data_IF_839547006938
#
_entry.id   IF_839547006938
#
_cell.length_a   1.000
_cell.length_b   1.000
_cell.length_c   1.000
_cell.angle_alpha   90.00
_cell.angle_beta   90.00
_cell.angle_gamma   90.00
#
_symmetry.space_group_name_H-M   'P 1'
#
loop_
_entity.id
_entity.type
_entity.pdbx_description
1 polymer ?
#
# COMPACT_ATOMS: atom_id res chain seq x y z
N UNK A 1 15.91 20.87 31.38
CA UNK A 1 15.07 20.82 30.28
C UNK A 1 13.93 19.58 30.12
N UNK A 2 12.77 19.79 30.27
CA UNK A 2 11.75 19.14 30.93
C UNK A 2 10.99 18.70 29.59
N UNK A 3 11.34 17.18 28.99
CA UNK A 3 10.72 16.78 27.92
C UNK A 3 9.08 16.47 28.13
N UNK A 4 8.30 17.27 27.85
CA UNK A 4 6.72 17.37 27.94
C UNK A 4 6.08 16.04 27.15
N UNK A 5 5.89 14.82 27.68
CA UNK A 5 5.46 13.73 27.68
C UNK A 5 4.15 14.10 26.78
N UNK A 6 4.05 13.80 25.20
CA UNK A 6 2.89 13.95 24.66
C UNK A 6 2.37 12.60 24.95
N UNK A 7 0.96 13.09 24.98
CA UNK A 7 -0.05 12.10 25.21
C UNK A 7 -0.29 11.33 24.15
N UNK A 8 0.63 10.14 24.05
CA UNK A 8 0.06 8.81 23.53
C UNK A 8 -1.26 8.67 23.39
N UNK A 9 -2.26 8.48 22.91
CA UNK A 9 -3.63 7.88 23.12
C UNK A 9 -2.61 6.22 22.91
N UNK A 10 -2.81 5.65 24.19
CA UNK A 10 -3.03 4.06 24.66
C UNK A 10 -3.62 3.17 23.20
N UNK A 11 -2.74 2.70 22.37
CA UNK A 11 -2.98 2.07 21.23
C UNK A 11 -4.28 0.87 21.49
N UNK A 12 -5.53 1.24 21.84
CA UNK A 12 -6.74 0.07 22.45
C UNK A 12 -6.28 -1.03 21.86
N UNK A 13 -6.26 -2.18 23.21
CA UNK A 13 -6.70 -3.48 22.46
C UNK A 13 -7.75 -4.39 21.47
N UNK A 14 -8.78 -3.07 21.51
CA UNK A 14 -10.02 -3.70 20.33
C UNK A 14 -9.26 -2.76 19.14
N UNK A 15 -8.39 -2.01 18.68
CA UNK A 15 -7.82 -1.16 17.72
C UNK A 15 -6.78 -2.31 17.28
N UNK A 16 -5.72 -2.64 17.83
CA UNK A 16 -5.07 -4.04 17.58
C UNK A 16 -5.73 -5.11 17.19
N UNK A 17 -6.92 -5.72 17.71
CA UNK A 17 -8.03 -6.54 17.30
C UNK A 17 -8.64 -6.47 15.64
N UNK A 18 -8.62 -5.46 15.74
CA UNK A 18 -10.07 -4.57 14.81
C UNK A 18 -8.79 -4.99 13.46
N UNK A 19 -7.93 -4.34 13.32
CA UNK A 19 -6.86 -4.20 12.39
C UNK A 19 -6.67 -5.92 12.21
N UNK A 20 -6.17 -6.57 12.69
CA UNK A 20 -5.91 -7.99 12.85
C UNK A 20 -6.72 -8.60 12.15
N UNK A 21 -8.05 -8.59 12.51
CA UNK A 21 -8.99 -9.35 11.53
C UNK A 21 -9.55 -8.54 10.77
N UNK A 22 -9.22 -7.67 10.39
CA UNK A 22 -9.75 -7.06 8.99
C UNK A 22 -8.60 -7.46 8.12
N UNK A 23 -7.05 -7.16 8.37
CA UNK A 23 -6.13 -7.87 7.57
C UNK A 23 -6.27 -9.31 7.77
N UNK A 24 -6.59 -9.97 7.95
CA UNK A 24 -7.03 -11.52 7.93
C UNK A 24 -8.04 -11.80 6.74
N UNK A 25 -8.76 -11.29 7.05
CA UNK A 25 -10.37 -11.06 5.68
C UNK A 25 -9.71 -10.50 4.59
N UNK A 26 -9.17 -9.58 4.33
CA UNK A 26 -8.62 -8.83 3.20
C UNK A 26 -7.33 -9.66 2.56
N UNK A 27 -6.82 -10.43 3.57
CA UNK A 27 -5.87 -10.97 3.08
C UNK A 27 -6.25 -12.33 2.24
N UNK A 28 -7.02 -13.33 2.95
CA UNK A 28 -7.85 -14.40 2.20
C UNK A 28 -8.53 -14.11 1.28
N UNK A 29 -9.95 -12.76 0.70
CA UNK A 29 -10.45 -12.84 -0.44
C UNK A 29 -9.01 -12.20 -1.26
N UNK A 30 -8.23 -11.56 -1.17
CA UNK A 30 -6.85 -10.75 -1.86
C UNK A 30 -6.41 -12.14 -2.66
N UNK A 31 -5.92 -13.63 -1.85
CA UNK A 31 -5.21 -14.27 -1.83
C UNK A 31 -6.03 -15.77 -2.84
N UNK A 32 -7.35 -15.42 -2.67
CA UNK A 32 -7.99 -16.15 -3.00
C UNK A 32 -8.20 -15.74 -4.78
N UNK A 33 -8.73 -14.45 -4.99
CA UNK A 33 -8.65 -13.96 -6.13
C UNK A 33 -7.21 -14.10 -6.96
N UNK A 34 -5.93 -13.63 -6.17
CA UNK A 34 -4.99 -13.51 -6.89
C UNK A 34 -4.47 -15.29 -7.56
N UNK A 35 -5.08 -16.17 -6.61
CA UNK A 35 -4.86 -17.53 -6.94
C UNK A 35 -5.37 -17.83 -8.56
N UNK A 36 -6.70 -17.73 -8.43
CA UNK A 36 -7.30 -17.75 -9.58
C UNK A 36 -7.37 -17.23 -10.77
N UNK A 37 -6.87 -16.15 -10.58
CA UNK A 37 -6.18 -14.93 -11.90
C UNK A 37 -4.93 -15.44 -12.72
N UNK A 38 -4.33 -16.03 -11.28
CA UNK A 38 -2.82 -16.45 -11.41
C UNK A 38 -3.05 -17.89 -12.48
N UNK A 39 -3.47 -18.65 -12.11
CA UNK A 39 -3.41 -20.38 -12.45
C UNK A 39 -4.28 -20.29 -13.81
N UNK A 40 -5.16 -19.43 -14.66
CA UNK A 40 -6.09 -19.46 -15.78
C UNK A 40 -5.03 -18.17 -16.81
N UNK A 41 -3.83 -17.72 -16.02
CA UNK A 41 -2.94 -16.69 -17.21
C UNK A 41 -1.80 -17.41 -17.82
N UNK A 42 -1.34 -17.04 -18.69
CA UNK A 42 0.04 -17.74 -19.40
C UNK A 42 1.11 -16.69 -18.80
N UNK A 43 2.12 -17.42 -18.67
CA UNK A 43 3.63 -17.11 -18.47
C UNK A 43 3.69 -15.19 -18.61
N UNK A 44 3.34 -15.22 -19.79
CA UNK A 44 3.52 -13.73 -19.93
C UNK A 44 2.70 -12.88 -19.21
N UNK A 45 1.16 -13.24 -19.31
CA UNK A 45 0.24 -12.25 -18.61
C UNK A 45 0.50 -12.32 -16.94
N UNK A 46 1.27 -13.36 -16.59
CA UNK A 46 1.60 -13.74 -15.54
C UNK A 46 2.12 -12.83 -14.83
N UNK A 47 3.49 -12.54 -15.61
CA UNK A 47 5.06 -11.45 -15.42
C UNK A 47 3.94 -9.83 -15.08
N UNK A 48 2.70 -9.53 -15.85
CA UNK A 48 2.59 -8.32 -15.96
C UNK A 48 1.85 -7.86 -15.05
N UNK A 49 0.97 -9.46 -14.43
CA UNK A 49 0.23 -8.96 -13.07
C UNK A 49 1.09 -8.88 -12.16
N UNK A 50 2.14 -9.55 -11.98
CA UNK A 50 3.06 -9.51 -10.94
C UNK A 50 3.49 -8.47 -10.99
N UNK A 51 3.44 -7.79 -12.01
CA UNK A 51 4.75 -6.62 -12.41
C UNK A 51 3.52 -5.09 -11.38
N UNK A 52 2.18 -5.43 -12.28
CA UNK A 52 0.86 -4.37 -11.74
C UNK A 52 0.71 -4.59 -9.91
N UNK A 53 0.77 -5.97 -9.37
CA UNK A 53 0.90 -6.40 -8.15
C UNK A 53 1.71 -5.51 -7.30
N UNK A 54 3.18 -5.44 -7.69
CA UNK A 54 4.32 -4.62 -7.51
C UNK A 54 4.11 -3.14 -7.41
N UNK A 55 3.91 -2.70 -8.22
CA UNK A 55 3.71 -1.36 -8.46
C UNK A 55 2.94 -0.84 -7.14
N UNK A 56 1.19 -1.45 -7.13
CA UNK A 56 0.27 -1.08 -6.41
C UNK A 56 0.91 -0.98 -5.09
N UNK A 57 1.68 -1.83 -4.58
CA UNK A 57 2.18 -2.01 -3.80
C UNK A 57 3.42 -0.71 -3.09
N UNK A 58 3.82 -0.43 -4.24
CA UNK A 58 5.00 0.37 -3.91
C UNK A 58 3.97 1.89 -3.67
N UNK A 59 3.02 2.17 -4.63
CA UNK A 59 1.95 3.21 -4.55
C UNK A 59 1.17 3.37 -3.14
N UNK A 60 0.66 1.84 -2.88
CA UNK A 60 0.08 1.75 -1.28
C UNK A 60 1.41 2.82 0.04
N UNK A 61 2.28 2.33 -0.25
CA UNK A 61 3.43 2.79 0.94
C UNK A 61 4.06 4.04 0.45
N UNK A 62 3.66 4.96 -0.59
CA UNK A 62 3.95 6.28 -0.60
C UNK A 62 2.65 7.39 -0.80
N UNK A 63 1.31 6.54 -0.30
CA UNK A 63 0.03 6.68 0.13
C UNK A 63 -0.11 7.22 1.59
N UNK A 64 0.97 6.38 1.85
CA UNK A 64 1.05 6.21 3.55
C UNK A 64 1.78 6.88 4.07
N UNK A 65 2.94 7.16 3.75
CA UNK A 65 4.13 7.83 4.04
C UNK A 65 3.47 9.51 3.82
N UNK A 66 3.01 9.96 2.58
CA UNK A 66 2.45 10.98 2.41
C UNK A 66 1.45 11.56 3.54
N UNK A 67 0.30 10.66 4.07
CA UNK A 67 -0.55 11.11 4.92
C UNK A 67 0.18 11.26 5.85
N UNK A 68 1.23 10.48 6.41
CA UNK A 68 2.04 10.99 7.45
C UNK A 68 2.80 12.08 7.42
N UNK A 69 3.55 12.32 6.43
CA UNK A 69 4.36 13.86 6.14
C UNK A 69 3.49 15.01 5.65
N UNK A 70 2.51 14.95 5.48
CA UNK A 70 1.35 16.04 4.98
C UNK A 70 1.11 17.17 6.02
N UNK A 71 1.34 18.48 5.85
CA UNK A 71 1.09 19.20 7.30
C UNK A 71 -0.53 19.59 6.95
N UNK A 72 -0.79 20.15 8.82
CA UNK A 72 -2.03 20.57 8.56
C UNK A 72 -2.24 22.15 7.53
N UNK A 73 -1.15 22.96 7.87
CA UNK A 73 -1.21 24.62 7.42
C UNK A 73 -1.69 24.77 6.09
N UNK A 74 -1.28 24.02 5.46
CA UNK A 74 -1.61 23.89 3.79
C UNK A 74 -2.65 23.99 3.56
N UNK A 75 -3.17 22.49 4.19
CA UNK A 75 -4.42 22.09 3.73
C UNK A 75 -5.63 23.24 4.41
N UNK A 76 -5.18 23.09 5.99
CA UNK A 76 -6.00 24.95 6.51
C UNK A 76 -6.83 25.94 5.60
N UNK A 77 -5.34 26.26 4.44
CA UNK A 77 -5.68 27.23 3.46
C UNK A 77 -6.74 27.09 2.88
N UNK A 78 -6.53 25.76 2.30
CA UNK A 78 -7.46 25.14 1.01
C UNK A 78 -8.75 24.99 1.75
N UNK A 79 -8.86 25.12 2.99
CA UNK A 79 -10.23 25.05 3.54
C UNK A 79 -11.00 26.19 3.28
N UNK A 80 -10.11 26.68 3.76
CA UNK A 80 -10.55 28.50 4.18
C UNK A 80 -11.22 29.26 2.98
N UNK A 81 -10.28 28.82 1.91
CA UNK A 81 -10.89 29.17 0.66
C UNK A 81 -12.17 28.37 -0.58
N UNK A 82 -12.35 27.07 -0.20
CA UNK A 82 -13.69 26.55 0.19
C UNK A 82 -13.28 25.38 -1.27
N UNK A 83 -12.40 25.11 -1.05
CA UNK A 83 -11.53 23.95 -2.21
C UNK A 83 -12.42 22.77 -1.14
N UNK A 84 -12.65 21.87 -2.60
CA UNK A 84 -13.62 20.75 -2.45
C UNK A 84 -12.67 19.63 -2.27
N UNK A 85 -12.74 19.02 -1.50
CA UNK A 85 -11.83 17.78 -0.78
C UNK A 85 -11.18 18.12 0.37
N UNK A 86 -11.00 19.47 0.84
CA UNK A 86 -9.98 20.14 1.81
C UNK A 86 -10.46 19.27 3.34
N UNK A 87 -11.86 19.77 3.48
CA UNK A 87 -12.43 18.89 4.83
C UNK A 87 -11.88 17.37 4.72
N UNK A 88 -12.21 16.70 4.11
CA UNK A 88 -12.19 15.56 4.01
C UNK A 88 -10.14 15.03 4.31
N UNK A 89 -9.51 16.01 3.47
CA UNK A 89 -7.67 15.78 3.90
C UNK A 89 -7.35 16.34 5.25
N UNK A 90 -8.32 17.11 5.31
CA UNK A 90 -8.04 17.33 7.44
C UNK A 90 -8.24 16.51 7.89
N UNK A 91 -9.64 15.31 7.81
CA UNK A 91 -9.90 14.27 9.08
C UNK A 91 -8.77 13.47 8.65
N UNK A 92 -8.58 13.16 7.09
CA UNK A 92 -7.29 12.11 7.01
C UNK A 92 -5.98 12.41 7.49
N UNK A 93 -5.75 13.72 8.11
CA UNK A 93 -4.19 13.92 8.23
C UNK A 93 -4.53 13.79 10.02
N UNK A 94 -5.43 14.26 10.32
CA UNK A 94 -5.63 13.78 11.87
C UNK A 94 -5.83 12.56 12.35
N UNK A 95 -6.18 11.46 11.45
CA UNK A 95 -6.34 10.22 11.73
C UNK A 95 -4.98 9.49 10.85
N UNK A 96 -3.84 10.69 10.60
CA UNK A 96 -3.03 9.45 10.02
C UNK A 96 -2.02 8.34 10.24
N UNK A 97 -1.77 8.26 11.46
CA UNK A 97 -1.79 7.06 11.88
C UNK A 97 -2.13 5.81 11.79
N UNK A 98 -3.39 5.88 11.67
CA UNK A 98 -4.56 5.07 11.12
C UNK A 98 -4.83 4.36 9.85
N UNK A 99 -4.55 5.71 9.16
CA UNK A 99 -4.61 5.33 8.08
C UNK A 99 -2.94 5.19 7.21
N UNK A 100 -1.96 5.69 7.54
CA UNK A 100 -0.72 5.46 6.72
C UNK A 100 -0.53 3.58 7.74
N UNK A 101 -0.93 3.01 8.59
CA UNK A 101 -0.54 1.92 9.28
C UNK A 101 -1.59 0.77 8.33
N UNK A 102 -3.02 1.21 7.93
CA UNK A 102 -3.54 0.53 6.97
C UNK A 102 -2.90 0.71 5.43
N UNK A 103 -2.41 1.51 5.07
CA UNK A 103 -2.25 1.60 3.65
C UNK A 103 -0.44 1.51 3.21
N UNK A 104 0.22 1.50 4.61
CA UNK A 104 1.64 0.51 4.70
C UNK A 104 1.47 -0.62 4.99
N UNK A 105 1.37 -0.91 6.30
CA UNK A 105 1.38 -2.85 7.04
C UNK A 105 0.07 -3.25 6.17
N UNK A 106 -0.99 -2.86 6.15
CA UNK A 106 -2.46 -3.90 6.03
C UNK A 106 -2.34 -3.94 4.70
N UNK A 107 -2.01 -3.08 3.49
CA UNK A 107 -2.16 -3.31 2.12
C UNK A 107 -1.22 -3.83 1.74
N UNK A 108 0.52 -2.72 1.75
CA UNK A 108 1.70 -3.13 1.54
C UNK A 108 2.31 -4.75 1.98
N UNK A 109 1.87 -4.66 2.90
CA UNK A 109 2.60 -6.19 3.66
C UNK A 109 1.45 -7.22 2.40
N UNK A 110 0.35 -7.64 2.40
CA UNK A 110 -0.51 -8.26 1.80
C UNK A 110 0.30 -8.49 0.45
N UNK A 111 0.17 -7.19 -0.19
CA UNK A 111 0.51 -7.04 -1.79
C UNK A 111 2.17 -7.90 -1.92
N UNK A 112 2.89 -7.51 -1.34
CA UNK A 112 3.92 -7.85 -0.94
C UNK A 112 4.41 -9.90 -0.86
N UNK A 113 2.95 -10.24 0.32
CA UNK A 113 3.36 -11.38 0.38
C UNK A 113 3.11 -12.02 -0.64
N UNK A 114 1.63 -11.51 -1.42
CA UNK A 114 1.02 -12.48 -2.77
C UNK A 114 1.86 -11.80 -3.83
N UNK A 115 2.73 -11.07 -4.21
CA UNK A 115 3.59 -10.95 -5.30
C UNK A 115 4.67 -12.03 -5.20
N UNK A 116 5.53 -12.59 -4.02
CA UNK A 116 5.68 -13.22 -3.92
C UNK A 116 5.13 -14.83 -3.91
N UNK A 117 4.35 -15.02 -3.32
CA UNK A 117 3.43 -16.39 -3.78
C UNK A 117 2.92 -16.30 -5.31
N UNK A 118 2.95 -15.26 -5.85
CA UNK A 118 2.52 -15.02 -7.59
C UNK A 118 4.01 -15.46 -8.56
N UNK A 119 5.12 -15.20 -8.02
CA UNK A 119 6.49 -15.27 -8.58
C UNK A 119 6.20 -16.57 -8.35
N UNK A 120 6.61 -17.58 -7.09
CA UNK A 120 6.75 -18.56 -7.33
C UNK A 120 5.77 -19.70 -7.86
N UNK A 121 4.52 -19.37 -8.11
CA UNK A 121 3.82 -20.05 -9.00
C UNK A 121 4.70 -19.68 -10.59
N UNK A 122 5.20 -18.67 -11.11
CA UNK A 122 5.55 -18.30 -12.15
C UNK A 122 6.33 -19.05 -11.96
N UNK A 123 7.45 -19.15 -11.73
CA UNK A 123 8.61 -20.10 -11.64
C UNK A 123 8.39 -21.65 -12.12
N UNK A 124 7.03 -22.39 -11.07
CA UNK A 124 6.64 -23.64 -11.43
C UNK A 124 5.81 -23.42 -12.75
N UNK A 125 5.38 -22.70 -13.34
CA UNK A 125 5.32 -22.75 -14.70
C UNK A 125 6.55 -22.30 -15.63
N UNK A 126 7.54 -21.76 -15.43
CA UNK A 126 8.54 -21.92 -16.40
C UNK A 126 9.51 -23.14 -16.31
N UNK A 127 9.38 -23.57 -15.33
CA UNK A 127 10.18 -25.01 -14.97
C UNK A 127 8.77 -26.07 -15.37
N UNK A 128 8.02 -26.13 -15.70
CA UNK A 128 7.61 -27.14 -16.50
C UNK A 128 7.52 -26.85 -17.77
N UNK A 129 7.57 -25.47 -18.07
CA UNK A 129 7.52 -25.43 -20.17
C UNK A 129 9.31 -25.39 -20.27
N UNK A 130 10.02 -25.49 -19.47
CA UNK A 130 11.65 -25.17 -20.19
C UNK A 130 12.13 -26.21 -18.91
N UNK A 131 12.76 -27.27 -19.23
CA UNK A 131 12.98 -28.18 -18.65
C UNK A 131 14.52 -28.40 -18.38
N UNK A 132 15.48 -27.31 -18.52
CA UNK A 132 16.72 -27.27 -18.37
C UNK A 132 17.25 -26.27 -17.13
N UNK A 133 16.03 -25.81 -16.26
CA UNK A 133 16.74 -24.93 -15.12
C UNK A 133 16.76 -25.85 -13.84
N UNK A 134 17.79 -25.52 -12.54
CA UNK A 134 17.30 -26.41 -11.38
C UNK A 134 16.33 -24.90 -11.05
N UNK A 135 15.26 -26.19 -10.08
CA UNK A 135 14.13 -24.85 -9.66
C UNK A 135 14.25 -24.28 -8.83
N UNK A 136 15.61 -24.37 -7.50
CA UNK A 136 15.84 -24.12 -6.55
C UNK A 136 16.05 -22.80 -7.07
N UNK A 137 17.56 -22.73 -7.75
CA UNK A 137 18.22 -21.67 -8.24
C UNK A 137 17.40 -20.50 -9.01
N UNK A 138 16.48 -20.72 -9.94
CA UNK A 138 15.50 -20.14 -10.56
C UNK A 138 14.39 -19.27 -9.58
N UNK A 139 13.68 -19.75 -8.38
CA UNK A 139 13.30 -19.51 -7.45
C UNK A 139 14.23 -18.19 -6.78
N UNK A 140 15.43 -18.70 -6.28
CA UNK A 140 16.09 -17.55 -5.68
C UNK A 140 16.63 -16.86 -6.29
N UNK A 141 16.74 -16.44 -7.20
CA UNK A 141 16.64 -15.54 -8.59
C UNK A 141 15.79 -14.43 -8.26
N UNK A 142 14.31 -15.14 -9.04
CA UNK A 142 13.56 -14.18 -9.10
C UNK A 142 12.81 -13.79 -8.09
N UNK A 143 13.50 -14.30 -7.06
CA UNK A 143 12.40 -13.78 -4.91
C UNK A 143 13.56 -12.78 -4.95
N UNK A 144 15.06 -12.98 -5.07
CA UNK A 144 16.12 -11.91 -5.19
C UNK A 144 15.79 -10.63 -5.90
N UNK A 145 15.62 -10.87 -7.04
CA UNK A 145 15.38 -9.49 -8.05
C UNK A 145 14.25 -8.86 -7.55
N UNK A 146 13.23 -9.54 -7.44
CA UNK A 146 11.42 -9.03 -7.01
C UNK A 146 11.62 -7.97 -5.88
N UNK A 147 12.89 -8.58 -4.68
CA UNK A 147 12.80 -7.92 -3.35
C UNK A 147 13.94 -6.72 -3.62
N UNK A 148 14.98 -7.16 -4.65
CA UNK A 148 15.85 -5.55 -4.98
C UNK A 148 14.42 -4.21 -5.42
N UNK A 149 13.81 -4.77 -6.24
CA UNK A 149 12.85 -3.90 -7.25
C UNK A 149 11.82 -3.30 -6.03
N UNK A 150 11.06 -4.44 -5.20
CA UNK A 150 10.43 -3.62 -4.02
C UNK A 150 10.89 -2.64 -3.10
N UNK A 151 11.83 -3.04 -2.79
CA UNK A 151 12.62 -2.44 -1.68
C UNK A 151 13.55 -1.02 -2.41
N UNK A 152 13.86 -1.18 -3.62
CA UNK A 152 14.49 0.16 -4.65
C UNK A 152 13.10 0.86 -4.84
N UNK A 153 12.16 0.29 -5.47
CA UNK A 153 10.83 1.17 -5.61
C UNK A 153 10.11 2.05 -4.27
N UNK A 154 10.00 1.41 -3.41
CA UNK A 154 9.55 1.89 -1.87
C UNK A 154 10.23 3.22 -1.88
N UNK A 155 12.35 3.02 -1.96
CA UNK A 155 12.31 4.25 -1.35
C UNK A 155 12.61 5.72 -2.47
N UNK A 156 12.50 5.15 -3.92
CA UNK A 156 11.97 6.05 -4.81
C UNK A 156 10.32 6.58 -4.59
N UNK A 157 9.69 6.31 -4.09
CA UNK A 157 8.48 6.26 -3.44
C UNK A 157 7.99 7.45 -2.40
N UNK A 158 8.87 7.00 -1.56
CA UNK A 158 9.18 7.83 -0.16
C UNK A 158 9.60 9.16 -0.78
N UNK A 159 10.25 9.22 -1.37
CA UNK A 159 11.24 10.52 -1.94
C UNK A 159 10.09 11.14 -2.76
N UNK A 160 9.51 10.81 -3.49
CA UNK A 160 8.31 11.02 -4.16
C UNK A 160 6.90 11.86 -3.45
N UNK A 161 7.07 10.90 -2.10
CA UNK A 161 5.69 10.92 -1.62
C UNK A 161 5.68 12.39 -0.63
N UNK A 162 7.16 12.48 0.22
CA UNK A 162 7.80 13.50 0.85
C UNK A 162 7.67 14.55 0.26
N UNK A 163 8.27 15.15 -0.85
CA UNK A 163 7.90 16.25 -1.77
C UNK A 163 6.32 16.93 -2.16
N UNK A 164 5.65 15.44 -2.45
CA UNK A 164 4.33 15.77 -2.80
C UNK A 164 3.45 15.43 -1.98
N UNK A 165 3.32 15.57 -0.68
CA UNK A 165 2.73 14.94 0.03
C UNK A 165 1.22 15.62 0.63
N UNK A 166 1.27 17.44 0.77
CA UNK A 166 0.04 17.27 0.66
C UNK A 166 -0.43 17.90 -0.65
N UNK A 167 -0.47 17.49 -1.79
CA UNK A 167 -1.16 17.38 -2.66
C UNK A 167 -1.26 15.45 -3.06
N UNK A 168 -0.61 15.10 -3.08
CA UNK A 168 -0.86 13.30 -2.65
C UNK A 168 -2.01 13.43 -1.84
N UNK A 169 -2.34 13.59 -0.18
CA UNK A 169 -3.31 13.95 0.44
C UNK A 169 -4.32 14.65 0.01
N UNK A 170 -4.44 15.79 -0.40
CA UNK A 170 -5.75 16.82 -1.08
C UNK A 170 -6.34 15.71 -2.05
N UNK A 171 -5.31 14.98 -3.31
CA UNK A 171 -6.23 14.11 -4.00
C UNK A 171 -6.41 13.44 -3.16
N UNK A 172 -6.45 12.30 -2.32
CA UNK A 172 -7.10 11.64 -1.29
C UNK A 172 -8.55 11.85 -0.58
N UNK A 173 -8.51 13.13 -0.07
CA UNK A 173 -9.47 13.77 0.62
C UNK A 173 -10.73 14.41 -0.92
N UNK A 174 -9.68 14.81 -1.66
CA UNK A 174 -10.82 14.75 -3.49
C UNK A 174 -11.54 13.95 -3.78
N UNK A 175 -11.02 12.71 -3.89
CA UNK A 175 -11.42 11.35 -4.18
C UNK A 175 -12.66 11.05 -3.05
N UNK A 176 -12.28 11.09 -1.47
CA UNK A 176 -13.35 10.75 -0.79
C UNK A 176 -14.34 11.83 -0.58
N UNK A 177 -14.39 12.96 -1.33
CA UNK A 177 -15.33 13.74 -1.51
C UNK A 177 -16.67 13.76 -2.50
N UNK A 178 -16.15 12.65 -3.05
CA UNK A 178 -17.12 12.26 -4.30
C UNK A 178 -18.18 10.96 -3.66
N UNK A 179 -17.51 10.23 -2.66
CA UNK A 179 -18.38 9.79 -1.75
C UNK A 179 -18.92 10.58 -0.50
N UNK A 180 -18.14 11.28 0.39
CA UNK A 180 -19.24 12.07 0.85
C UNK A 180 -20.17 12.74 0.16
N UNK A 181 -21.28 12.63 0.01
CA UNK A 181 -22.26 13.73 0.00
C UNK A 181 -22.18 14.73 0.93
N UNK A 182 -21.30 15.92 0.59
CA UNK A 182 -21.39 16.78 1.49
C UNK A 182 -23.60 17.47 1.75
N UNK A 183 -23.97 17.39 2.52
CA UNK A 183 -25.47 17.89 2.80
C UNK A 183 -24.70 19.76 2.75
N UNK A 184 -24.99 19.91 1.30
CA UNK A 184 -24.91 21.59 1.15
C UNK A 184 -25.94 22.38 2.19
#
# INVERSE_FOLDING_TARGET
MKFKKKNTNTTSYKWIITITVWTFIIALVLNFISNILMEKMSILASFFILFAIVLFSIICDAIGIAVTSAGEIPIHSMAASKVRGAKEAIIIIRNASVVSNFFNDVIGDIASIISGAASAIIVIKIVENFTTFDKSWLDILIASILAAIMVSGKAIGKGIAIKNCNFIVYKLGYVISFFTKEKI
#
